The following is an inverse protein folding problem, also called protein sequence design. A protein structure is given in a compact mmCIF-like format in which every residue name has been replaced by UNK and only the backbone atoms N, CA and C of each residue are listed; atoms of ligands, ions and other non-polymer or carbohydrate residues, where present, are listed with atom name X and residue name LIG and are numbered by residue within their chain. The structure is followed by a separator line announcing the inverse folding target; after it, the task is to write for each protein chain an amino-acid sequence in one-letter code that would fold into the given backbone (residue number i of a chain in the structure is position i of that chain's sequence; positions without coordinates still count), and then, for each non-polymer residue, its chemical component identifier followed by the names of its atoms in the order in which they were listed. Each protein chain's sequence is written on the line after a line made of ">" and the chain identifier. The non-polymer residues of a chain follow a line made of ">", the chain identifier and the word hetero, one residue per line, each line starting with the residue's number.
data_IF_327028570450
#
_entry.id   IF_327028570450
#
_cell.length_a   1.000
_cell.length_b   1.000
_cell.length_c   1.000
_cell.angle_alpha   90.00
_cell.angle_beta   90.00
_cell.angle_gamma   90.00
#
_symmetry.space_group_name_H-M   'P 1'
#
loop_
_entity.id
_entity.type
_entity.pdbx_description
1 polymer ?
#
# COMPACT_ATOMS: atom_id res chain seq x y z
N UNK A 1 20.99 -10.77 5.11
CA UNK A 1 19.63 -9.94 5.26
C UNK A 1 19.43 -10.29 3.64
N UNK A 2 18.21 -11.21 3.59
CA UNK A 2 18.06 -11.86 2.63
C UNK A 2 17.46 -10.85 1.51
N UNK A 3 17.69 -11.33 0.06
CA UNK A 3 16.45 -11.44 -1.00
C UNK A 3 15.66 -11.64 -1.04
N UNK A 4 13.85 -10.87 -0.97
CA UNK A 4 12.97 -11.54 -0.74
C UNK A 4 12.55 -11.46 -2.22
N UNK A 5 12.16 -12.69 -2.77
CA UNK A 5 11.39 -13.07 -4.03
C UNK A 5 9.84 -13.63 -3.69
N UNK A 6 9.03 -12.43 -3.78
CA UNK A 6 7.55 -12.40 -3.58
C UNK A 6 6.64 -11.93 -4.39
N UNK A 7 5.36 -12.23 -4.60
CA UNK A 7 4.40 -11.98 -5.21
C UNK A 7 4.01 -10.45 -5.43
N UNK A 8 4.32 -10.13 -4.34
CA UNK A 8 4.87 -8.13 -4.30
C UNK A 8 5.67 -7.54 -5.08
N UNK A 9 6.74 -8.50 -5.81
CA UNK A 9 8.03 -8.00 -6.29
C UNK A 9 9.22 -8.70 -6.00
N UNK A 10 10.34 -8.33 -6.40
CA UNK A 10 11.74 -8.86 -5.46
C UNK A 10 11.70 -7.54 -4.95
N UNK A 11 12.41 -7.72 -3.84
CA UNK A 11 13.02 -6.74 -2.71
C UNK A 11 14.26 -7.00 -1.63
N UNK A 12 15.06 -5.87 -1.45
CA UNK A 12 15.94 -6.36 -0.96
C UNK A 12 17.00 -5.09 -0.40
N UNK A 13 18.24 -5.77 0.49
CA UNK A 13 18.66 -4.14 0.88
C UNK A 13 20.04 -4.23 -0.38
N UNK A 14 19.99 -3.00 -0.29
CA UNK A 14 21.05 -2.58 -1.91
C UNK A 14 22.74 -2.88 -1.67
N UNK A 15 23.47 -3.51 -2.62
CA UNK A 15 24.49 -3.95 -2.25
C UNK A 15 24.97 -5.18 -1.53
N UNK A 16 25.71 -5.49 -1.21
CA UNK A 16 26.18 -6.97 -0.91
C UNK A 16 26.53 -7.94 -1.93
N UNK A 17 25.82 -9.17 -1.82
CA UNK A 17 26.32 -10.48 -3.03
C UNK A 17 24.89 -10.53 -3.60
N UNK A 18 25.13 -11.00 -4.55
CA UNK A 18 24.13 -11.49 -5.43
C UNK A 18 22.85 -12.61 -5.38
N UNK A 19 21.90 -12.68 -5.73
CA UNK A 19 20.99 -13.56 -4.78
C UNK A 19 20.80 -13.46 -3.38
N UNK A 20 21.42 -12.87 -2.93
CA UNK A 20 21.35 -12.59 -0.82
C UNK A 20 20.97 -11.21 -0.54
N UNK A 21 21.31 -10.26 -1.68
CA UNK A 21 20.81 -9.13 -1.59
C UNK A 21 20.49 -8.22 -3.32
N UNK A 22 19.65 -6.83 -3.09
CA UNK A 22 19.31 -6.73 -3.99
C UNK A 22 20.56 -5.76 -4.90
N UNK A 23 21.45 -6.72 -5.57
CA UNK A 23 22.46 -5.89 -6.50
C UNK A 23 22.25 -5.51 -7.58
N UNK A 24 23.10 -4.50 -8.49
CA UNK A 24 23.02 -4.25 -10.03
C UNK A 24 22.67 -5.52 -10.75
N UNK A 25 23.26 -6.72 -10.72
CA UNK A 25 23.04 -8.02 -11.26
C UNK A 25 21.51 -8.60 -11.27
N UNK A 26 21.11 -8.95 -9.86
CA UNK A 26 20.07 -8.76 -9.34
C UNK A 26 18.65 -7.96 -10.01
N UNK A 27 19.03 -6.68 -10.39
CA UNK A 27 18.24 -5.56 -10.92
C UNK A 27 18.02 -5.73 -12.54
N UNK A 28 19.13 -6.41 -13.00
CA UNK A 28 18.92 -6.41 -14.14
C UNK A 28 18.64 -8.24 -14.53
N UNK A 29 18.98 -8.90 -13.51
CA UNK A 29 18.53 -10.24 -13.62
C UNK A 29 16.66 -10.93 -14.04
N UNK A 30 16.23 -9.79 -13.13
CA UNK A 30 14.39 -9.80 -12.95
C UNK A 30 13.79 -9.04 -13.55
N UNK A 31 14.30 -7.71 -14.23
CA UNK A 31 13.63 -7.35 -15.17
C UNK A 31 13.74 -7.68 -16.59
N UNK A 32 15.14 -8.84 -16.89
CA UNK A 32 14.83 -9.47 -17.98
C UNK A 32 14.15 -10.35 -18.09
N UNK A 33 13.87 -10.91 -16.99
CA UNK A 33 13.09 -11.99 -16.59
C UNK A 33 11.95 -11.53 -16.40
N UNK A 34 11.16 -10.87 -16.24
CA UNK A 34 9.93 -9.97 -16.77
C UNK A 34 9.56 -9.75 -17.58
N UNK A 35 10.68 -8.87 -18.64
CA UNK A 35 10.50 -8.68 -19.67
C UNK A 35 9.93 -9.75 -21.08
N UNK A 36 10.65 -10.92 -20.48
CA UNK A 36 10.65 -11.96 -21.39
C UNK A 36 9.59 -12.84 -21.02
N UNK A 37 9.05 -12.48 -19.80
CA UNK A 37 7.57 -13.18 -19.34
C UNK A 37 6.78 -12.18 -20.24
N UNK A 38 6.74 -11.11 -20.49
CA UNK A 38 5.76 -10.24 -21.10
C UNK A 38 5.77 -10.67 -22.59
N UNK A 39 7.29 -10.99 -23.30
CA UNK A 39 7.33 -11.18 -24.44
C UNK A 39 6.17 -12.45 -24.73
N UNK A 40 6.08 -13.56 -23.62
CA UNK A 40 5.83 -14.69 -23.66
C UNK A 40 3.97 -14.44 -23.94
N UNK A 41 3.65 -13.62 -23.20
CA UNK A 41 2.33 -13.38 -23.29
C UNK A 41 1.72 -12.50 -23.48
N UNK A 42 1.99 -11.87 -24.01
CA UNK A 42 1.81 -10.46 -25.05
C UNK A 42 2.06 -10.54 -26.24
N UNK A 43 0.89 -10.60 -27.23
CA UNK A 43 1.10 -11.27 -28.64
C UNK A 43 1.09 -10.05 -29.55
N UNK A 44 1.38 -9.02 -29.65
CA UNK A 44 2.14 -7.64 -30.08
C UNK A 44 4.25 -7.50 -30.74
N UNK A 45 3.78 -6.73 -32.02
CA UNK A 45 4.90 -6.50 -32.41
C UNK A 45 5.99 -5.51 -31.94
N UNK A 46 5.19 -4.50 -31.01
CA UNK A 46 5.84 -3.74 -29.73
C UNK A 46 5.52 -3.88 -28.51
N UNK A 47 6.14 -4.37 -27.51
CA UNK A 47 5.53 -4.03 -26.50
C UNK A 47 6.19 -2.91 -25.44
N UNK A 48 5.24 -2.26 -24.48
CA UNK A 48 5.63 -1.17 -24.55
C UNK A 48 5.59 -1.48 -22.90
N UNK A 49 6.38 -0.93 -21.61
CA UNK A 49 6.32 -1.13 -20.12
C UNK A 49 6.36 0.62 -19.72
N UNK A 50 5.98 1.16 -18.42
CA UNK A 50 6.11 2.12 -17.98
C UNK A 50 7.10 1.96 -16.62
N UNK A 51 8.07 2.65 -16.75
CA UNK A 51 8.76 2.30 -14.90
C UNK A 51 8.89 4.27 -14.55
N UNK A 52 8.56 3.77 -12.90
CA UNK A 52 8.61 5.16 -12.03
C UNK A 52 9.08 4.59 -10.61
N UNK A 53 9.39 5.57 -10.06
CA UNK A 53 10.32 5.39 -8.83
C UNK A 53 10.20 6.22 -7.73
N UNK A 54 10.34 5.44 -6.43
CA UNK A 54 10.52 6.63 -5.74
C UNK A 54 11.51 7.32 -5.25
N UNK A 55 11.64 8.18 -4.10
CA UNK A 55 13.08 8.99 -3.95
C UNK A 55 14.06 8.41 -4.05
N UNK A 56 13.96 7.17 -3.00
CA UNK A 56 15.44 6.10 -2.62
C UNK A 56 16.78 6.80 -3.16
N UNK A 57 17.48 6.66 -2.30
CA UNK A 57 19.38 6.98 -2.71
C UNK A 57 19.74 5.93 -4.17
N UNK A 58 19.22 4.68 -4.34
CA UNK A 58 19.53 3.83 -5.02
C UNK A 58 18.39 4.02 -6.39
N UNK A 59 17.40 4.75 -6.08
CA UNK A 59 16.28 4.31 -6.95
C UNK A 59 16.98 4.77 -8.56
N UNK A 60 17.64 5.66 -8.62
CA UNK A 60 18.25 5.84 -10.29
C UNK A 60 19.42 5.20 -10.90
N UNK A 61 19.61 4.63 -10.15
CA UNK A 61 20.56 3.36 -10.61
C UNK A 61 20.16 1.95 -10.84
N UNK A 62 19.05 1.65 -9.88
CA UNK A 62 18.44 0.75 -10.29
C UNK A 62 17.40 0.91 -11.28
N UNK A 63 16.78 1.99 -11.93
CA UNK A 63 16.02 2.45 -12.73
C UNK A 63 16.45 2.22 -14.34
N UNK A 64 17.64 3.02 -13.92
CA UNK A 64 18.90 2.77 -15.53
C UNK A 64 18.89 1.45 -15.73
N UNK A 65 19.40 0.55 -14.69
CA UNK A 65 19.50 -1.04 -15.08
C UNK A 65 18.21 -1.37 -15.53
N UNK A 66 16.91 -1.41 -15.18
CA UNK A 66 15.96 -1.78 -15.38
C UNK A 66 15.37 -1.39 -17.05
N UNK A 67 15.26 -0.11 -16.89
CA UNK A 67 15.07 0.20 -18.35
C UNK A 67 16.23 -0.16 -19.41
N UNK A 68 17.52 0.09 -19.37
CA UNK A 68 18.47 -0.66 -20.30
C UNK A 68 18.26 -1.88 -20.80
N UNK A 69 17.59 -3.05 -19.70
CA UNK A 69 17.66 -4.13 -19.84
C UNK A 69 16.13 -4.41 -20.43
N UNK A 70 15.33 -3.56 -20.72
CA UNK A 70 13.70 -3.80 -21.24
C UNK A 70 14.31 -3.55 -22.74
N UNK A 71 14.81 -2.42 -22.68
CA UNK A 71 15.07 -2.02 -24.12
C UNK A 71 16.28 -2.97 -24.88
N UNK A 72 17.24 -3.61 -24.50
CA UNK A 72 17.94 -4.37 -24.51
C UNK A 72 16.80 -6.00 -25.15
N UNK A 73 15.86 -6.05 -25.33
CA UNK A 73 14.86 -7.21 -25.01
C UNK A 73 13.76 -6.68 -26.17
N UNK A 74 13.71 -5.48 -26.94
CA UNK A 74 13.38 -4.81 -27.77
C UNK A 74 12.22 -4.15 -27.21
N UNK A 75 11.39 -4.02 -26.01
CA UNK A 75 10.44 -3.67 -25.39
C UNK A 75 10.94 -1.87 -25.04
N UNK A 76 9.67 -1.19 -25.44
CA UNK A 76 9.90 0.57 -25.39
C UNK A 76 9.72 0.99 -24.00
N UNK A 77 10.30 1.32 -23.33
CA UNK A 77 10.21 2.15 -21.93
C UNK A 77 9.50 3.49 -22.08
N UNK A 78 8.51 3.92 -21.39
CA UNK A 78 7.84 5.25 -20.69
C UNK A 78 8.60 5.49 -19.37
N UNK A 79 9.83 6.51 -19.00
CA UNK A 79 10.07 6.43 -17.93
C UNK A 79 8.98 7.67 -17.69
N UNK A 80 8.75 7.69 -15.91
CA UNK A 80 8.39 8.18 -15.65
C UNK A 80 8.90 9.38 -14.37
N UNK A 81 10.35 9.44 -14.18
CA UNK A 81 10.78 9.78 -13.17
C UNK A 81 10.65 9.56 -11.69
N UNK A 82 10.54 10.40 -10.88
CA UNK A 82 10.21 10.19 -9.78
C UNK A 82 8.87 10.22 -9.69
N UNK A 83 7.99 9.10 -9.15
CA UNK A 83 6.51 9.35 -9.12
C UNK A 83 6.02 8.09 -8.53
N UNK A 84 5.01 7.92 -8.20
CA UNK A 84 4.17 7.62 -6.72
C UNK A 84 3.77 5.91 -7.41
N UNK A 85 3.21 4.72 -6.34
CA UNK A 85 3.00 3.71 -6.86
C UNK A 85 1.50 3.66 -7.67
N UNK A 86 0.65 4.88 -6.75
CA UNK A 86 -0.84 4.72 -7.92
C UNK A 86 -0.55 5.31 -9.00
N UNK A 87 0.31 6.36 -9.25
CA UNK A 87 0.58 7.18 -10.29
C UNK A 87 1.13 6.43 -11.46
N UNK A 88 2.09 4.90 -11.22
CA UNK A 88 2.67 4.23 -12.05
C UNK A 88 1.68 3.25 -12.95
N UNK A 89 0.54 3.47 -12.08
CA UNK A 89 -0.41 2.12 -12.29
C UNK A 89 -1.27 2.26 -13.10
N UNK A 90 -2.08 3.39 -13.01
CA UNK A 90 -2.84 4.88 -13.39
C UNK A 90 -1.88 5.07 -14.98
N UNK A 91 -1.12 5.27 -14.93
CA UNK A 91 0.03 5.50 -16.34
C UNK A 91 -0.07 4.24 -17.04
N UNK A 92 0.42 2.73 -16.42
CA UNK A 92 0.15 1.87 -17.40
C UNK A 92 -1.21 1.68 -18.36
N UNK A 93 -2.35 2.06 -17.50
CA UNK A 93 -3.66 2.07 -18.21
C UNK A 93 -3.79 3.53 -19.15
N UNK A 94 -3.19 4.66 -18.95
CA UNK A 94 -3.57 5.98 -19.85
C UNK A 94 -2.46 5.65 -20.89
N UNK A 95 -1.31 4.86 -20.69
CA UNK A 95 -0.16 4.67 -21.72
C UNK A 95 -0.45 3.74 -22.90
N UNK A 96 -1.98 2.64 -22.34
CA UNK A 96 -2.02 1.75 -22.87
C UNK A 96 -0.64 0.52 -23.00
N UNK A 97 0.00 0.55 -21.85
CA UNK A 97 1.17 -0.11 -21.62
C UNK A 97 1.03 -1.85 -21.50
N UNK A 98 1.87 -2.41 -22.00
CA UNK A 98 1.54 -4.04 -21.50
C UNK A 98 1.75 -4.26 -20.36
N UNK A 99 2.56 -3.63 -19.35
CA UNK A 99 2.95 -3.61 -18.26
C UNK A 99 3.75 -2.98 -17.48
N UNK A 100 4.11 -2.74 -16.36
CA UNK A 100 4.95 -1.45 -15.25
C UNK A 100 5.92 -2.04 -14.67
N UNK A 101 6.80 -1.28 -14.22
CA UNK A 101 7.75 -1.31 -12.84
C UNK A 101 8.02 -0.45 -11.88
N UNK A 102 7.38 -0.55 -10.96
CA UNK A 102 7.67 0.33 -9.86
C UNK A 102 8.98 0.06 -8.69
N UNK A 103 9.71 1.44 -8.81
CA UNK A 103 11.34 0.74 -8.16
C UNK A 103 10.77 1.59 -6.65
N UNK A 104 10.18 1.01 -5.52
CA UNK A 104 10.45 1.56 -4.26
C UNK A 104 10.40 0.32 -3.20
N UNK A 105 10.76 0.27 -2.15
CA UNK A 105 10.38 -1.05 -0.82
C UNK A 105 9.21 -0.15 -0.09
N UNK A 106 8.20 0.97 -1.00
CA UNK A 106 7.12 1.53 0.17
C UNK A 106 7.84 1.51 1.17
N UNK A 107 7.23 1.24 2.61
CA UNK A 107 7.42 1.75 4.36
C UNK A 107 9.09 1.27 4.60
N UNK A 108 9.62 0.24 4.14
CA UNK A 108 11.01 -0.30 4.04
C UNK A 108 12.07 0.90 4.43
N UNK A 109 12.88 0.48 5.51
CA UNK A 109 13.88 1.65 5.81
C UNK A 109 14.85 1.95 4.36
N UNK A 110 16.01 2.71 4.32
CA UNK A 110 16.27 3.78 3.07
C UNK A 110 17.32 2.63 2.48
N UNK A 111 17.73 2.11 3.03
CA UNK A 111 18.71 1.00 2.00
C UNK A 111 18.28 -0.17 1.69
N UNK A 112 16.74 -0.40 1.57
CA UNK A 112 15.92 -1.14 0.71
C UNK A 112 15.88 -0.45 -0.14
N UNK A 113 15.54 -1.48 -1.80
CA UNK A 113 14.60 -1.12 -2.50
C UNK A 113 13.68 -2.10 -3.38
N UNK A 114 13.08 -2.53 -4.42
CA UNK A 114 12.47 -3.36 -5.06
C UNK A 114 11.95 -2.85 -6.25
N UNK A 115 11.71 -4.35 -7.11
CA UNK A 115 11.04 -3.79 -7.99
C UNK A 115 9.28 -4.75 -8.17
N UNK A 116 8.83 -3.36 -8.09
CA UNK A 116 7.17 -4.15 -8.00
C UNK A 116 6.68 -4.27 -9.75
N UNK A 117 5.89 -5.41 -9.63
CA UNK A 117 6.11 -5.79 -11.14
C UNK A 117 3.94 -5.34 -11.72
N UNK A 118 3.87 -4.95 -12.21
CA UNK A 118 2.42 -4.55 -13.25
C UNK A 118 2.36 -5.31 -14.48
N UNK A 119 0.81 -5.96 -14.37
CA UNK A 119 0.30 -6.65 -15.73
C UNK A 119 0.09 -5.01 -16.52
N UNK A 120 -0.73 -5.09 -17.70
CA UNK A 120 -1.16 -4.06 -18.33
C UNK A 120 -2.88 -3.54 -17.63
N UNK A 121 -3.38 -3.87 -16.65
CA UNK A 121 -4.21 -3.14 -15.91
C UNK A 121 -3.80 -2.60 -15.36
N UNK A 122 -2.58 -2.13 -14.76
CA UNK A 122 -1.61 -1.95 -13.83
C UNK A 122 -2.17 -2.02 -12.66
N UNK A 123 -2.24 -3.37 -12.32
CA UNK A 123 -2.19 -4.04 -11.08
C UNK A 123 -1.36 -5.19 -10.81
N UNK A 124 -0.94 -5.32 -9.73
CA UNK A 124 0.06 -6.23 -9.40
C UNK A 124 0.17 -7.90 -9.69
N UNK A 125 1.47 -8.23 -10.21
CA UNK A 125 0.64 -9.69 -10.66
C UNK A 125 0.80 -11.00 -9.60
N UNK A 126 -0.09 -11.97 -9.93
CA UNK A 126 -0.97 -12.56 -9.12
C UNK A 126 0.29 -13.73 -9.04
N UNK A 127 0.03 -14.83 -7.75
CA UNK A 127 1.01 -15.77 -7.60
C UNK A 127 1.67 -16.76 -8.28
N UNK A 128 0.67 -17.18 -9.58
CA UNK A 128 1.18 -17.69 -10.39
C UNK A 128 2.28 -16.95 -11.68
N UNK A 129 1.59 -15.65 -11.77
CA UNK A 129 2.53 -15.17 -12.58
C UNK A 129 4.16 -15.05 -11.89
N UNK A 130 3.76 -14.61 -10.78
CA UNK A 130 5.07 -14.27 -10.17
C UNK A 130 6.08 -15.32 -10.12
N UNK A 131 5.21 -16.36 -9.61
CA UNK A 131 6.15 -17.72 -9.98
C UNK A 131 6.92 -18.37 -11.25
N UNK A 132 6.02 -18.02 -12.01
CA UNK A 132 6.83 -18.11 -13.73
C UNK A 132 7.77 -16.89 -14.34
N UNK A 133 7.81 -15.76 -13.40
CA UNK A 133 9.04 -14.67 -13.72
C UNK A 133 10.35 -14.73 -12.85
N UNK A 134 9.93 -15.63 -11.45
CA UNK A 134 11.17 -16.61 -10.76
C UNK A 134 11.85 -17.43 -11.62
N UNK A 135 11.08 -17.95 -12.07
CA UNK A 135 11.38 -19.50 -13.28
C UNK A 135 12.20 -19.31 -13.82
N UNK A 136 11.77 -18.28 -14.80
CA UNK A 136 12.77 -17.73 -15.85
C UNK A 136 14.15 -16.70 -15.57
N UNK A 137 13.87 -16.00 -13.85
CA UNK A 137 14.91 -15.89 -13.55
C UNK A 137 16.27 -16.81 -12.97
N UNK A 138 15.50 -17.42 -12.49
CA UNK A 138 16.15 -19.05 -12.05
C UNK A 138 16.84 -19.69 -13.74
N UNK A 139 16.41 -19.79 -14.46
CA UNK A 139 16.78 -20.65 -15.46
C UNK A 139 17.66 -19.71 -16.57
N UNK A 140 17.45 -18.43 -16.42
CA UNK A 140 18.59 -17.41 -17.51
C UNK A 140 17.84 -17.46 -18.57
N UNK A 141 16.84 -17.35 -19.17
CA UNK A 141 15.81 -18.02 -20.05
C UNK A 141 16.07 -17.00 -21.22
N UNK A 142 15.91 -16.18 -20.47
CA UNK A 142 15.58 -14.42 -21.24
C UNK A 142 16.47 -14.30 -22.77
N UNK A 143 16.12 -14.30 -23.98
CA UNK A 143 16.58 -13.77 -25.08
C UNK A 143 16.86 -12.51 -25.35
N UNK A 144 18.07 -12.13 -25.37
CA UNK A 144 17.90 -10.58 -25.64
C UNK A 144 17.36 -10.33 -27.27
N UNK A 145 17.10 -9.10 -27.65
CA UNK A 145 17.22 -8.42 -28.85
C UNK A 145 18.41 -8.18 -29.92
N UNK A 146 18.05 -8.46 -31.36
CA UNK A 146 19.09 -8.14 -32.25
C UNK A 146 19.10 -6.50 -32.41
N UNK A 147 20.11 -5.88 -32.54
CA UNK A 147 20.47 -4.37 -32.67
C UNK A 147 19.63 -3.40 -33.40
N UNK A 148 18.68 -4.08 -34.39
CA UNK A 148 18.04 -3.16 -35.48
C UNK A 148 16.37 -3.67 -34.88
N UNK A 149 16.38 -4.60 -33.82
CA UNK A 149 15.46 -4.87 -32.62
C UNK A 149 15.23 -4.22 -31.38
N UNK A 150 16.10 -3.38 -30.78
CA UNK A 150 16.17 -2.99 -30.05
C UNK A 150 15.08 -2.14 -29.35
N UNK A 151 14.48 -1.85 -27.86
CA UNK A 151 13.69 -1.03 -27.60
C UNK A 151 14.05 0.39 -27.50
N UNK A 152 13.29 1.48 -27.54
CA UNK A 152 13.42 2.67 -27.15
C UNK A 152 12.58 3.58 -26.02
N UNK A 153 13.34 4.40 -25.52
CA UNK A 153 13.30 5.29 -24.00
C UNK A 153 12.82 6.73 -24.35
N UNK A 154 11.61 6.72 -24.20
CA UNK A 154 10.73 8.04 -23.91
C UNK A 154 11.01 8.72 -22.34
N UNK A 155 10.10 10.05 -22.20
CA UNK A 155 10.22 10.12 -20.80
C UNK A 155 9.16 11.01 -20.80
N UNK A 156 8.17 10.84 -20.02
CA UNK A 156 6.87 11.48 -19.44
C UNK A 156 6.29 12.04 -18.04
N UNK A 157 7.33 13.22 -17.45
CA UNK A 157 7.28 13.70 -15.91
C UNK A 157 5.75 14.12 -15.83
N UNK A 158 4.76 14.31 -16.75
CA UNK A 158 3.47 14.87 -16.61
C UNK A 158 2.09 13.47 -15.64
N UNK A 159 2.58 12.62 -15.18
CA UNK A 159 1.59 11.54 -14.84
C UNK A 159 1.37 11.62 -13.69
N UNK A 160 2.10 12.17 -12.33
CA UNK A 160 1.28 12.76 -11.26
C UNK A 160 0.62 13.85 -11.27
N UNK A 161 0.52 14.56 -12.72
CA UNK A 161 -0.47 15.83 -13.08
C UNK A 161 -1.95 14.84 -13.20
N UNK A 162 -1.62 14.51 -14.29
CA UNK A 162 -2.16 13.57 -14.86
C UNK A 162 -3.37 12.31 -13.94
N UNK A 163 -2.50 12.17 -13.18
CA UNK A 163 -3.08 11.06 -11.84
C UNK A 163 -4.21 11.72 -10.78
N UNK A 164 -3.63 13.60 -10.47
CA UNK A 164 -4.29 14.10 -9.92
C UNK A 164 -5.65 15.13 -10.44
N UNK A 165 -5.88 15.15 -12.07
CA UNK A 165 -6.52 15.25 -12.75
C UNK A 165 -7.73 14.57 -12.55
N UNK A 166 -7.35 12.99 -12.45
CA UNK A 166 -8.08 11.78 -12.91
C UNK A 166 -9.14 11.65 -11.69
N UNK A 167 -7.69 11.42 -10.33
CA UNK A 167 -8.55 11.41 -9.14
C UNK A 167 -10.12 12.51 -8.92
N UNK A 168 -9.43 14.15 -9.22
CA UNK A 168 -10.33 14.39 -9.09
C UNK A 168 -11.38 15.19 -9.88
N UNK A 169 -11.69 14.55 -10.57
CA UNK A 169 -12.62 14.07 -12.04
C UNK A 169 -13.79 13.21 -11.31
N UNK A 170 -13.48 12.32 -10.44
CA UNK A 170 -14.37 11.43 -10.13
C UNK A 170 -15.39 12.09 -8.81
N UNK A 171 -14.83 13.66 -8.47
CA UNK A 171 -15.39 14.45 -7.09
C UNK A 171 -16.70 15.39 -8.31
N UNK A 172 -17.82 15.54 -7.48
CA UNK A 172 -18.86 16.36 -8.39
C UNK A 172 -17.80 17.94 -8.37
N UNK A 173 -18.22 18.96 -9.47
CA UNK A 173 -17.34 19.85 -8.95
C UNK A 173 -18.06 20.82 -8.35
N UNK A 174 -19.37 20.61 -7.94
CA UNK A 174 -19.72 21.22 -6.52
C UNK A 174 -19.01 21.16 -4.90
N UNK A 175 -18.77 20.02 -5.02
CA UNK A 175 -17.51 19.20 -3.98
C UNK A 175 -16.43 19.93 -3.98
N UNK A 176 -15.65 20.44 -5.41
CA UNK A 176 -14.23 20.72 -5.09
C UNK A 176 -14.58 22.19 -5.04
N UNK A 177 -15.39 23.08 -5.07
CA UNK A 177 -15.72 24.17 -4.80
C UNK A 177 -15.84 24.58 -3.31
N UNK A 178 -16.63 23.43 -2.71
CA UNK A 178 -16.91 23.51 -1.28
C UNK A 178 -16.15 22.94 -0.67
N UNK A 179 -14.71 22.38 -0.82
CA UNK A 179 -13.50 21.99 -0.34
C UNK A 179 -12.57 23.51 -0.19
N UNK A 180 -12.40 24.12 -1.64
CA UNK A 180 -11.74 25.65 -2.01
C UNK A 180 -12.10 26.12 -0.93
N UNK A 181 -13.72 26.15 -0.27
CA UNK A 181 -14.09 27.29 0.37
C UNK A 181 -13.94 27.25 1.94
N UNK A 182 -12.92 26.05 2.22
CA UNK A 182 -12.82 25.36 3.72
C UNK A 182 -11.38 25.97 3.89
N UNK A 183 -10.88 26.66 2.76
CA UNK A 183 -9.21 26.85 3.15
C UNK A 183 -8.42 26.19 4.04
N UNK A 184 -8.38 24.89 3.99
CA UNK A 184 -7.62 24.30 5.12
C UNK A 184 -6.15 24.22 5.07
N UNK A 185 -5.50 24.86 6.01
CA UNK A 185 -4.61 24.46 6.32
C UNK A 185 -3.86 23.18 6.64
N UNK A 186 -3.20 22.66 5.95
CA UNK A 186 -2.62 21.25 5.78
C UNK A 186 -1.27 20.90 6.00
N UNK A 187 -0.23 20.29 7.53
CA UNK A 187 0.89 19.80 7.10
C UNK A 187 1.04 19.07 6.69
N UNK A 188 2.10 18.43 5.86
CA UNK A 188 2.39 17.40 5.01
C UNK A 188 3.46 17.05 5.33
N UNK A 189 3.96 15.68 5.34
CA UNK A 189 5.04 14.72 5.89
C UNK A 189 4.84 13.60 4.91
N UNK A 190 5.79 14.23 3.93
CA UNK A 190 6.28 12.88 2.72
C UNK A 190 7.45 12.05 2.82
N UNK A 191 8.23 12.05 4.25
CA UNK A 191 9.29 11.37 4.12
C UNK A 191 10.69 11.71 3.30
N UNK A 192 10.54 13.02 2.93
CA UNK A 192 11.65 12.97 1.66
C UNK A 192 11.61 12.15 0.46
N UNK A 193 10.17 12.33 0.06
CA UNK A 193 9.71 10.87 -0.90
C UNK A 193 8.57 11.46 -2.17
N UNK A 194 8.35 11.26 -2.75
CA UNK A 194 7.45 11.73 -3.89
C UNK A 194 6.07 11.85 -3.68
N UNK A 195 5.94 12.07 -2.37
CA UNK A 195 4.55 12.57 -1.69
C UNK A 195 4.86 13.94 -1.54
N UNK A 196 6.13 14.40 -1.52
CA UNK A 196 6.22 15.75 -1.53
C UNK A 196 6.42 16.57 -2.83
N UNK A 197 5.90 15.71 -3.76
CA UNK A 197 5.82 16.15 -5.37
C UNK A 197 4.29 16.36 -5.54
N UNK A 198 3.77 14.91 -4.85
CA UNK A 198 2.17 14.79 -5.43
C UNK A 198 1.14 15.27 -4.53
N UNK A 199 1.38 15.00 -3.03
CA UNK A 199 0.31 15.48 -2.43
C UNK A 199 0.06 17.09 -2.18
N UNK A 200 1.09 17.85 -2.13
CA UNK A 200 1.25 19.33 -2.31
C UNK A 200 0.49 19.54 -3.83
N UNK A 201 0.45 19.40 -4.79
CA UNK A 201 0.14 20.07 -6.38
C UNK A 201 -1.77 19.22 -5.69
N UNK A 202 -2.26 18.07 -5.15
CA UNK A 202 -3.16 17.94 -4.84
C UNK A 202 -4.16 18.97 -4.15
N UNK A 203 -3.30 19.21 -3.16
CA UNK A 203 -3.75 20.01 -1.61
C UNK A 203 -4.16 21.33 -2.46
N UNK A 204 -2.98 22.54 -3.24
CA UNK A 204 -3.20 23.43 -3.79
C UNK A 204 -4.17 23.30 -5.08
N UNK A 205 -4.91 22.57 -5.80
CA UNK A 205 -5.74 21.90 -6.46
C UNK A 205 -7.05 22.30 -5.46
N UNK A 206 -7.11 21.32 -4.76
CA UNK A 206 -8.04 21.37 -3.73
C UNK A 206 -8.34 23.17 -2.87
N UNK A 207 -7.75 24.36 -3.21
CA UNK A 207 -7.73 25.53 -2.51
C UNK A 207 -6.53 25.60 -0.94
N UNK A 208 -6.00 24.37 -0.50
CA UNK A 208 -5.69 24.34 0.75
C UNK A 208 -4.33 24.75 0.77
N UNK A 209 -4.18 25.89 2.08
CA UNK A 209 -2.44 26.20 2.09
C UNK A 209 -1.59 25.01 2.57
N UNK A 210 -0.59 24.99 1.66
CA UNK A 210 0.50 23.33 2.47
C UNK A 210 1.43 23.87 3.25
N UNK A 211 1.53 23.57 4.35
CA UNK A 211 2.39 23.59 5.51
C UNK A 211 3.75 22.17 5.43
N UNK A 212 4.96 22.34 4.35
CA UNK A 212 5.37 21.25 3.88
C UNK A 212 6.19 20.87 4.95
N UNK A 213 6.16 19.74 5.77
CA UNK A 213 7.57 18.81 6.32
C UNK A 213 7.58 17.95 5.33
N UNK A 214 9.69 17.51 5.37
CA UNK A 214 10.21 16.38 4.88
C UNK A 214 9.35 16.30 3.42
N UNK A 215 9.02 17.11 2.64
CA UNK A 215 8.68 17.41 1.28
C UNK A 215 9.99 17.03 0.39
N UNK A 216 11.10 17.59 0.35
CA UNK A 216 12.01 17.33 -0.50
C UNK A 216 12.17 15.84 -1.04
N UNK A 217 12.22 15.73 -2.25
CA UNK A 217 12.29 14.15 -2.68
C UNK A 217 13.85 14.06 -2.89
N UNK A 218 14.71 13.73 -1.83
CA UNK A 218 15.62 13.91 -1.87
C UNK A 218 16.16 12.24 -1.63
N UNK A 219 15.28 11.17 -0.58
CA UNK A 219 15.55 9.94 -0.20
C UNK A 219 16.09 9.89 1.07
N UNK A 220 16.62 11.10 1.74
CA UNK A 220 17.03 11.34 2.80
C UNK A 220 15.82 11.13 4.22
N UNK A 221 15.34 10.21 4.62
CA UNK A 221 14.14 9.61 5.40
C UNK A 221 14.29 10.18 6.72
N UNK A 222 13.90 11.28 7.45
CA UNK A 222 14.16 12.12 8.38
C UNK A 222 13.96 10.69 9.91
N UNK A 223 12.85 10.16 9.48
CA UNK A 223 11.91 9.33 10.13
C UNK A 223 12.20 8.02 9.36
N UNK A 224 11.43 6.57 10.18
CA UNK A 224 11.42 5.27 10.05
C UNK A 224 9.97 6.06 8.89
N UNK A 225 10.03 5.22 7.54
CA UNK A 225 9.11 6.09 6.78
C UNK A 225 7.85 5.25 6.99
N UNK A 226 7.38 4.48 7.72
CA UNK A 226 6.20 3.66 8.38
C UNK A 226 5.55 4.31 9.12
N UNK A 227 4.13 5.09 8.58
CA UNK A 227 3.32 6.45 8.83
C UNK A 227 2.26 5.56 10.43
N UNK A 228 3.56 5.24 11.29
CA UNK A 228 2.73 4.34 12.65
C UNK A 228 3.10 5.49 13.61
N UNK A 229 2.78 5.62 14.88
CA UNK A 229 2.57 6.82 15.47
C UNK A 229 3.99 6.88 16.49
N UNK A 230 4.62 6.24 16.35
CA UNK A 230 5.95 5.87 17.18
C UNK A 230 7.07 6.68 16.34
N UNK A 231 6.96 6.83 15.13
CA UNK A 231 7.25 7.24 13.70
C UNK A 231 7.06 8.96 13.60
N UNK A 232 6.12 9.62 13.84
CA UNK A 232 5.36 10.97 13.83
C UNK A 232 5.44 11.86 14.52
N UNK A 233 6.03 11.90 15.62
CA UNK A 233 5.98 12.81 16.63
C UNK A 233 6.45 14.44 15.89
N UNK A 234 7.20 14.65 14.83
CA UNK A 234 7.64 15.78 14.53
C UNK A 234 5.96 16.37 14.10
N UNK A 235 4.75 15.82 13.10
CA UNK A 235 4.37 16.06 12.28
C UNK A 235 3.09 16.39 13.57
N UNK A 236 3.13 15.84 14.45
CA UNK A 236 1.78 15.94 15.46
C UNK A 236 2.35 17.06 16.39
N UNK A 237 3.61 17.54 16.85
CA UNK A 237 3.98 18.90 16.93
C UNK A 237 3.55 19.88 16.36
N UNK A 238 4.33 19.87 14.67
CA UNK A 238 3.90 20.66 14.19
C UNK A 238 2.75 21.35 13.82
N UNK A 239 1.80 20.59 13.61
CA UNK A 239 -0.11 20.38 12.96
C UNK A 239 -0.18 21.22 14.30
N UNK A 240 -0.15 21.10 15.50
CA UNK A 240 -0.35 22.08 16.67
C UNK A 240 0.05 23.31 17.08
N UNK A 241 1.71 23.71 16.45
CA UNK A 241 2.66 24.71 16.48
C UNK A 241 1.79 25.78 15.68
N UNK A 242 1.91 24.77 14.30
CA UNK A 242 0.89 25.94 13.08
C UNK A 242 -0.05 26.00 13.01
N UNK A 243 -1.12 26.00 13.96
CA UNK A 243 -2.45 25.69 14.39
C UNK A 243 -3.13 25.19 13.01
N UNK A 244 -2.59 24.43 12.42
CA UNK A 244 -3.11 23.58 11.39
C UNK A 244 -4.42 22.73 11.68
N UNK A 245 -5.22 22.59 10.39
CA UNK A 245 -6.57 22.43 10.29
C UNK A 245 -6.28 20.66 10.49
N UNK A 246 -5.07 20.27 10.22
CA UNK A 246 -4.97 19.06 10.32
C UNK A 246 -3.15 18.29 9.84
N UNK A 247 -3.34 17.26 9.51
CA UNK A 247 -1.48 16.52 8.95
C UNK A 247 -1.81 15.69 7.96
N UNK A 248 -1.08 14.75 7.10
CA UNK A 248 -1.48 14.31 6.08
C UNK A 248 -0.05 13.98 6.38
N UNK A 249 -0.14 12.72 6.51
CA UNK A 249 1.37 11.72 6.49
C UNK A 249 1.51 10.73 5.26
N UNK A 250 2.22 10.40 4.06
CA UNK A 250 2.34 9.59 3.20
C UNK A 250 3.36 8.74 3.31
N UNK A 251 3.47 7.14 3.07
CA UNK A 251 4.89 6.32 2.82
C UNK A 251 5.65 7.19 1.56
N UNK A 252 6.44 6.46 1.33
CA UNK A 252 7.81 7.19 -0.08
C UNK A 252 7.07 7.10 -1.40
N UNK A 253 6.50 5.97 -1.18
CA UNK A 253 5.73 5.47 -2.79
C UNK A 253 3.91 6.03 -2.72
N UNK A 254 3.79 6.51 -1.87
CA UNK A 254 2.14 7.23 -1.34
C UNK A 254 0.89 6.15 -1.60
N UNK A 255 1.60 4.60 -1.34
CA UNK A 255 0.56 3.69 -1.14
C UNK A 255 -0.11 3.82 0.00
N UNK A 256 0.13 4.76 1.08
CA UNK A 256 -0.52 4.41 2.50
C UNK A 256 -1.15 5.92 2.81
N UNK A 257 -1.66 6.49 3.78
CA UNK A 257 -1.75 7.40 3.78
C UNK A 257 -2.40 7.27 5.50
N UNK A 258 -2.05 8.44 6.28
CA UNK A 258 -2.42 8.76 7.32
C UNK A 258 -2.88 9.97 7.99
N UNK A 259 -3.40 10.00 8.73
CA UNK A 259 -3.64 11.55 9.38
C UNK A 259 -3.72 11.98 10.58
N UNK A 260 -3.26 13.30 11.17
CA UNK A 260 -3.05 13.57 11.98
C UNK A 260 -4.16 14.97 12.56
N UNK A 261 -4.85 14.38 13.60
CA UNK A 261 -5.78 16.06 14.19
C UNK A 261 -5.65 17.08 14.45
N UNK A 262 -6.62 18.22 14.50
CA UNK A 262 -6.16 19.35 14.76
C UNK A 262 -5.33 19.51 16.35
N UNK A 263 -5.38 18.23 17.09
CA UNK A 263 -5.01 18.47 18.50
C UNK A 263 -3.41 17.39 18.20
N UNK A 264 -3.07 17.29 17.49
CA UNK A 264 -1.47 16.70 17.18
C UNK A 264 -2.02 15.12 17.42
N UNK A 265 -2.73 14.82 17.43
CA UNK A 265 -2.93 13.00 17.36
C UNK A 265 -3.57 12.47 16.36
N UNK A 266 -3.16 11.14 16.25
CA UNK A 266 -3.42 10.29 15.20
C UNK A 266 -4.95 10.19 14.98
N UNK A 267 -5.02 10.33 13.95
CA UNK A 267 -6.91 9.79 13.30
C UNK A 267 -6.52 8.27 13.28
N UNK A 268 -5.29 7.76 13.11
CA UNK A 268 -5.08 5.82 12.72
C UNK A 268 -5.39 5.61 12.11
N UNK A 269 -4.16 4.90 11.17
CA UNK A 269 -4.32 4.44 10.09
C UNK A 269 -5.43 3.55 9.43
N UNK A 270 -6.06 2.75 10.52
CA UNK A 270 -7.33 1.81 10.02
C UNK A 270 -8.35 2.65 9.80
N UNK A 271 -8.54 4.02 9.99
CA UNK A 271 -9.65 4.54 9.70
C UNK A 271 -9.42 5.54 8.93
N UNK A 272 -8.58 5.99 8.22
CA UNK A 272 -8.11 6.07 6.92
C UNK A 272 -8.82 5.68 5.93
N UNK A 273 -9.29 4.27 5.77
CA UNK A 273 -10.33 3.32 5.11
C UNK A 273 -11.87 3.43 5.87
N UNK A 274 -12.05 3.34 6.68
CA UNK A 274 -13.13 3.91 7.53
C UNK A 274 -14.03 4.94 7.49
N UNK A 275 -13.18 6.21 7.03
CA UNK A 275 -13.95 7.53 6.65
C UNK A 275 -13.78 8.09 5.20
N UNK A 276 -12.95 7.04 4.37
CA UNK A 276 -13.47 7.12 2.83
C UNK A 276 -14.64 6.55 2.68
N UNK A 277 -14.65 5.34 3.34
CA UNK A 277 -15.34 4.13 3.14
C UNK A 277 -17.04 5.05 3.68
N UNK A 278 -16.95 5.46 4.19
CA UNK A 278 -18.26 6.16 5.49
C UNK A 278 -18.96 7.39 3.83
N UNK A 279 -17.67 8.11 3.72
CA UNK A 279 -17.96 8.74 2.68
C UNK A 279 -18.54 8.71 1.15
N UNK A 280 -17.93 7.21 0.86
CA UNK A 280 -18.68 6.69 -0.80
C UNK A 280 -20.18 5.84 -0.65
N UNK A 281 -20.13 5.36 0.45
CA UNK A 281 -21.48 4.55 0.72
C UNK A 281 -22.75 5.51 1.39
N UNK A 282 -22.21 7.27 2.16
CA UNK A 282 -22.98 8.11 1.80
C UNK A 282 -23.83 8.53 0.49
N UNK A 283 -22.88 8.17 -0.47
CA UNK A 283 -22.99 9.08 -1.53
C UNK A 283 -23.67 7.54 -2.54
N UNK A 284 -23.25 6.58 -2.60
CA UNK A 284 -23.61 5.35 -3.42
C UNK A 284 -23.65 4.08 -2.45
N UNK A 285 -24.50 2.85 -2.56
CA UNK A 285 -24.47 1.54 -2.27
C UNK A 285 -24.15 0.82 -2.96
N UNK A 286 -23.04 -0.08 -1.99
CA UNK A 286 -22.24 -1.25 -2.58
C UNK A 286 -21.45 -1.93 -1.36
N UNK A 287 -20.85 -2.74 -2.02
CA UNK A 287 -20.29 -3.53 -1.35
C UNK A 287 -18.78 -3.13 -0.75
N UNK A 288 -18.25 -3.30 0.24
CA UNK A 288 -16.67 -2.70 0.87
C UNK A 288 -15.88 -4.22 1.12
N UNK A 289 -14.62 -4.20 1.06
CA UNK A 289 -13.22 -4.98 1.63
C UNK A 289 -12.68 -4.46 2.01
N UNK A 290 -11.91 -5.14 3.20
CA UNK A 290 -10.81 -4.99 3.73
C UNK A 290 -10.30 -5.92 4.39
N UNK A 291 -8.72 -6.67 4.40
CA UNK A 291 -8.04 -7.79 4.57
C UNK A 291 -8.23 -8.14 6.25
N UNK A 292 -7.73 -9.36 6.56
CA UNK A 292 -8.38 -9.93 7.51
C UNK A 292 -7.87 -9.51 8.58
N UNK A 293 -6.49 -8.60 8.52
CA UNK A 293 -5.82 -8.05 9.45
C UNK A 293 -6.44 -6.40 9.70
N UNK A 294 -7.56 -5.70 9.23
CA UNK A 294 -8.05 -4.75 9.55
C UNK A 294 -8.46 -4.31 10.41
N UNK A 295 -9.18 -3.49 11.00
CA UNK A 295 -10.01 -2.98 11.80
C UNK A 295 -11.36 -3.46 11.60
N UNK A 296 -12.55 -4.06 12.88
CA UNK A 296 -13.88 -4.67 12.33
C UNK A 296 -14.62 -3.06 12.47
N UNK A 297 -13.71 -1.82 12.62
CA UNK A 297 -14.81 -0.17 11.99
C UNK A 297 -14.93 -0.09 10.60
N UNK A 298 -14.02 -0.77 9.93
CA UNK A 298 -14.91 -0.83 8.73
C UNK A 298 -16.29 -1.96 7.88
N UNK A 299 -16.71 -2.93 9.18
CA UNK A 299 -17.25 -3.80 9.01
C UNK A 299 -18.79 -3.11 9.38
N UNK A 300 -18.35 -2.18 10.92
CA UNK A 300 -19.60 -1.88 11.38
C UNK A 300 -19.97 -0.18 10.55
N UNK A 301 -19.20 0.24 9.74
CA UNK A 301 -20.11 1.39 8.76
C UNK A 301 -20.52 0.57 7.84
N UNK A 302 -20.33 -0.42 7.34
CA UNK A 302 -20.80 -1.38 5.99
C UNK A 302 -22.18 -1.60 7.10
N UNK A 303 -22.50 -1.86 7.86
CA UNK A 303 -23.65 -2.11 8.75
C UNK A 303 -24.48 -1.14 9.06
N UNK A 304 -24.13 0.14 9.73
CA UNK A 304 -24.50 1.11 9.55
C UNK A 304 -25.23 1.66 8.07
N UNK A 305 -24.52 1.37 6.99
CA UNK A 305 -24.94 2.31 6.11
C UNK A 305 -26.13 0.89 5.02
N UNK A 306 -26.01 -0.58 5.44
CA UNK A 306 -27.14 -1.53 5.05
C UNK A 306 -25.89 -2.30 3.77
N UNK A 307 -24.96 -2.77 3.78
CA UNK A 307 -24.12 -2.83 2.95
C UNK A 307 -23.33 -4.01 3.26
N UNK A 308 -22.74 -4.82 2.53
CA UNK A 308 -21.89 -6.19 2.68
C UNK A 308 -20.41 -5.80 2.99
N UNK A 309 -19.72 -6.36 3.81
CA UNK A 309 -18.67 -6.11 3.96
C UNK A 309 -18.00 -7.66 3.74
N UNK A 310 -16.84 -7.74 2.95
CA UNK A 310 -16.51 -8.59 2.80
C UNK A 310 -14.47 -8.70 3.31
N UNK A 311 -14.12 -9.81 3.72
CA UNK A 311 -12.61 -9.79 4.28
C UNK A 311 -11.59 -10.62 3.29
N UNK A 312 -10.71 -10.39 2.96
CA UNK A 312 -9.64 -10.85 1.94
C UNK A 312 -8.17 -11.69 2.93
N UNK A 313 -7.88 -12.35 2.35
CA UNK A 313 -6.59 -12.38 2.98
C UNK A 313 -5.34 -11.31 2.49
N UNK A 314 -4.53 -11.24 3.71
CA UNK A 314 -3.77 -9.58 3.82
C UNK A 314 -2.92 -9.96 2.43
N UNK A 315 -2.66 -8.52 1.73
CA UNK A 315 -1.75 -7.99 1.01
C UNK A 315 -2.77 -7.48 -0.09
N UNK A 316 -2.18 -6.59 -0.79
CA UNK A 316 -3.14 -5.89 -2.12
C UNK A 316 -3.73 -6.95 -2.69
N UNK A 317 -2.57 -7.61 -3.54
CA UNK A 317 -3.48 -8.39 -4.49
C UNK A 317 -4.07 -9.03 -4.13
N UNK A 318 -4.86 -9.69 -2.70
CA UNK A 318 -6.17 -10.93 -2.32
C UNK A 318 -6.84 -9.77 -1.88
N UNK A 319 -7.11 -8.55 -1.81
CA UNK A 319 -7.69 -7.30 -1.46
C UNK A 319 -8.70 -7.09 -2.57
N UNK A 320 -7.65 -6.96 -3.83
CA UNK A 320 -8.58 -6.58 -5.36
C UNK A 320 -8.92 -8.10 -5.52
N UNK A 321 -8.58 -9.05 -5.67
CA UNK A 321 -9.23 -10.42 -6.25
C UNK A 321 -10.88 -10.24 -5.85
N UNK A 322 -10.57 -10.34 -4.08
CA UNK A 322 -11.92 -10.45 -3.33
C UNK A 322 -13.21 -8.90 -3.71
N UNK A 323 -12.42 -8.02 -3.99
CA UNK A 323 -13.01 -6.70 -4.67
C UNK A 323 -13.65 -6.88 -5.74
N UNK A 324 -13.05 -7.23 -6.55
CA UNK A 324 -13.71 -7.78 -8.02
C UNK A 324 -14.72 -9.21 -7.89
N UNK A 325 -14.53 -10.01 -7.12
CA UNK A 325 -15.04 -11.08 -6.72
C UNK A 325 -16.82 -10.41 -6.75
N UNK A 326 -16.67 -10.01 -5.31
CA UNK A 326 -17.55 -9.29 -4.74
C UNK A 326 -18.17 -7.76 -5.13
N UNK A 327 -17.94 -7.03 -6.57
CA UNK A 327 -17.95 -6.03 -7.05
C UNK A 327 -17.74 -5.01 -5.95
N UNK A 328 -17.15 -4.99 -5.11
CA UNK A 328 -16.65 -4.01 -3.92
C UNK A 328 -16.41 -2.74 -4.59
N UNK A 329 -17.28 -0.99 -4.26
CA UNK A 329 -16.62 0.19 -4.67
C UNK A 329 -16.31 0.50 -3.86
N UNK A 330 -15.48 0.05 -2.79
CA UNK A 330 -14.35 0.57 -1.99
C UNK A 330 -13.63 -0.53 -0.98
N UNK A 331 -12.13 -0.46 -1.06
CA UNK A 331 -11.34 -1.48 -0.60
C UNK A 331 -10.45 -1.06 -0.04
N UNK A 332 -9.71 -1.97 0.93
CA UNK A 332 -8.00 -1.30 0.82
C UNK A 332 -7.60 -2.16 2.33
N UNK A 333 -6.64 -1.87 3.15
CA UNK A 333 -6.17 -2.38 4.09
C UNK A 333 -5.90 -1.52 5.25
N UNK A 334 -5.91 -2.03 6.71
CA UNK A 334 -6.32 -1.18 7.42
C UNK A 334 -4.50 -0.39 8.28
N UNK A 335 -3.35 -0.48 7.40
CA UNK A 335 -2.35 0.06 7.51
C UNK A 335 -2.09 1.53 6.18
N UNK A 336 -3.77 2.86 6.16
CA UNK A 336 -4.09 3.24 5.52
C UNK A 336 -4.18 3.40 3.68
N UNK A 337 -3.91 2.09 3.25
CA UNK A 337 -4.34 1.89 1.77
C UNK A 337 -5.49 1.96 1.55
N UNK A 338 -6.01 2.62 0.85
CA UNK A 338 -7.37 2.89 0.08
C UNK A 338 -7.64 2.20 -1.22
N UNK A 339 -8.75 1.73 -1.84
CA UNK A 339 -8.38 1.08 -3.20
C UNK A 339 -10.17 1.35 -3.80
N UNK A 340 -9.76 2.26 -4.83
CA UNK A 340 -11.24 3.31 -5.40
C UNK A 340 -11.26 2.33 -6.77
N UNK A 341 -12.39 1.71 -6.40
CA UNK A 341 -12.27 0.66 -8.47
C UNK A 341 -12.57 2.11 -9.41
N UNK A 342 -13.38 2.85 -9.45
CA UNK A 342 -13.59 4.07 -10.16
C UNK A 342 -12.07 4.61 -10.92
N UNK A 343 -11.38 4.70 -9.93
CA UNK A 343 -10.34 5.25 -10.34
C UNK A 343 -9.18 4.00 -10.91
N UNK A 344 -8.85 3.21 -10.32
CA UNK A 344 -8.05 2.03 -10.40
C UNK A 344 -7.89 1.22 -9.10
N UNK A 345 -7.32 -0.01 -9.55
CA UNK A 345 -7.47 -1.37 -8.49
C UNK A 345 -5.81 -1.19 -7.74
N UNK A 346 -5.53 -0.36 -7.28
CA UNK A 346 -4.19 0.17 -6.68
C UNK A 346 -4.37 0.64 -5.42
N UNK A 347 -3.72 0.44 -4.29
CA UNK A 347 -3.53 1.70 -3.13
C UNK A 347 -3.33 3.00 -3.23
N UNK A 348 -3.81 3.80 -2.79
CA UNK A 348 -3.72 5.67 -3.49
C UNK A 348 -4.15 5.87 -2.63
N UNK A 349 -3.17 6.95 -1.87
CA UNK A 349 -3.20 8.29 -1.06
C UNK A 349 -3.56 9.29 -1.95
N UNK A 350 -3.68 9.32 -2.88
CA UNK A 350 -4.59 10.92 -3.69
C UNK A 350 -5.48 10.92 -3.70
N UNK A 351 -6.23 9.52 -4.23
CA UNK A 351 -7.83 9.25 -4.27
C UNK A 351 -8.30 9.58 -2.50
N UNK A 352 -7.54 8.95 -1.00
CA UNK A 352 -7.64 9.14 -0.40
C UNK A 352 -7.97 10.44 0.27
N UNK A 353 -6.49 11.36 -0.01
CA UNK A 353 -7.00 12.35 0.49
C UNK A 353 -7.74 13.32 0.33
N UNK A 354 -8.79 13.36 -1.38
CA UNK A 354 -9.73 13.68 -2.29
C UNK A 354 -11.10 13.34 -1.47
N UNK A 355 -11.16 11.92 -0.94
CA UNK A 355 -12.78 11.19 -0.13
C UNK A 355 -12.40 12.17 0.95
N UNK A 356 -11.39 11.92 1.89
CA UNK A 356 -11.42 12.53 3.45
C UNK A 356 -11.61 14.08 3.31
N UNK A 357 -11.54 14.93 2.31
CA UNK A 357 -11.80 15.89 2.43
C UNK A 357 -12.81 16.48 1.94
N UNK A 358 -13.37 15.67 1.10
CA UNK A 358 -14.88 15.66 0.68
C UNK A 358 -15.78 15.49 1.83
N UNK A 359 -15.56 14.07 2.65
CA UNK A 359 -16.32 13.95 3.56
C UNK A 359 -15.83 15.06 4.92
N UNK A 360 -15.20 15.73 5.40
CA UNK A 360 -15.00 16.76 5.81
C UNK A 360 -15.88 18.03 5.61
N UNK A 361 -15.93 18.10 4.32
CA UNK A 361 -16.49 19.27 4.00
C UNK A 361 -18.03 19.31 3.92
N UNK A 362 -18.52 17.86 3.92
CA UNK A 362 -19.78 17.55 3.99
C UNK A 362 -20.20 17.74 5.15
N UNK A 363 -19.18 16.78 6.13
CA UNK A 363 -20.07 17.10 7.43
C UNK A 363 -19.52 18.60 7.98
N UNK A 364 -18.68 18.87 7.82
CA UNK A 364 -18.53 20.37 8.30
C UNK A 364 -17.93 20.34 9.89
N UNK A 365 -17.20 19.52 10.23
CA UNK A 365 -16.20 19.21 11.30
C UNK A 365 -15.47 18.77 11.34
N UNK A 366 -14.38 19.05 12.24
CA UNK A 366 -12.26 19.00 12.17
C UNK A 366 -12.42 17.38 12.71
N UNK A 367 -10.92 17.17 12.21
CA UNK A 367 -10.84 15.68 12.26
C UNK A 367 -10.93 14.96 13.44
N UNK A 368 -10.72 15.50 14.52
CA UNK A 368 -11.14 15.23 15.86
C UNK A 368 -12.47 14.18 16.42
N UNK A 369 -13.50 15.76 15.49
CA UNK A 369 -15.05 15.50 16.00
C UNK A 369 -15.06 14.01 15.22
N UNK A 370 -14.71 13.93 14.05
CA UNK A 370 -15.00 13.10 12.62
C UNK A 370 -14.50 12.00 13.75
N UNK A 371 -13.22 11.96 13.85
CA UNK A 371 -12.67 10.31 14.67
C UNK A 371 -13.35 10.00 16.06
N UNK A 372 -13.92 10.73 16.83
CA UNK A 372 -14.99 10.74 17.82
C UNK A 372 -15.94 10.32 17.47
N UNK A 373 -17.01 10.22 15.96
CA UNK A 373 -18.02 9.96 15.36
C UNK A 373 -18.01 8.39 15.24
N UNK A 374 -16.53 7.42 14.81
CA UNK A 374 -16.08 6.47 14.93
C UNK A 374 -16.16 5.81 16.26
N UNK A 375 -16.77 3.78 15.88
CA UNK A 375 -16.59 3.50 16.95
C UNK A 375 -15.21 3.61 17.48
N UNK A 376 -14.71 3.44 18.38
CA UNK A 376 -12.80 3.18 18.86
C UNK A 376 -12.97 1.81 19.18
N UNK A 377 -12.03 1.54 18.27
CA UNK A 377 -11.05 0.48 18.36
C UNK A 377 -9.47 0.28 18.26
N UNK A 378 -8.84 -0.40 19.33
CA UNK A 378 -7.68 -0.08 19.83
C UNK A 378 -7.01 -1.96 19.39
N UNK A 379 -5.80 -1.48 18.61
CA UNK A 379 -5.25 -2.79 18.00
C UNK A 379 -4.06 -2.79 18.56
N UNK A 380 -3.22 -4.41 19.28
CA UNK A 380 -2.22 -4.64 19.19
C UNK A 380 -1.47 -5.76 18.64
N UNK A 381 0.13 -5.51 17.85
CA UNK A 381 0.52 -6.09 17.14
C UNK A 381 1.46 -6.66 17.34
N UNK A 382 1.39 -7.83 17.21
CA UNK A 382 3.13 -8.59 17.94
C UNK A 382 3.52 -9.77 17.34
N UNK A 383 4.40 -10.44 17.51
CA UNK A 383 5.37 -11.33 16.70
C UNK A 383 5.61 -12.25 17.66
N UNK A 384 5.53 -13.32 17.80
CA UNK A 384 6.44 -14.72 18.16
C UNK A 384 7.19 -15.53 17.36
N UNK A 385 8.57 -15.64 17.66
CA UNK A 385 9.85 -16.18 16.86
C UNK A 385 9.92 -17.96 17.23
N UNK A 386 9.44 -18.54 16.26
CA UNK A 386 9.34 -19.85 16.09
C UNK A 386 10.77 -20.73 16.73
N UNK A 387 10.85 -21.38 17.76
CA UNK A 387 12.12 -22.06 18.01
C UNK A 387 12.35 -23.04 16.66
N UNK A 388 13.88 -23.27 16.50
CA UNK A 388 14.02 -24.45 15.32
C UNK A 388 13.69 -25.59 15.89
N UNK A 389 12.30 -25.79 14.84
CA UNK A 389 12.26 -27.12 14.46
C UNK A 389 10.63 -27.11 14.49
N UNK A 390 10.02 -26.19 15.42
CA UNK A 390 8.20 -25.91 15.64
C UNK A 390 7.92 -25.62 13.66
N UNK A 391 6.72 -26.21 13.84
CA UNK A 391 5.93 -26.29 12.72
C UNK A 391 5.13 -25.14 12.63
N UNK A 392 5.04 -23.88 12.07
CA UNK A 392 3.66 -23.14 12.71
C UNK A 392 2.44 -23.73 12.19
N UNK A 393 2.29 -23.94 11.43
CA UNK A 393 0.84 -24.95 10.35
C UNK A 393 0.64 -25.76 11.79
N UNK A 394 1.31 -26.61 12.61
CA UNK A 394 0.85 -27.46 13.70
C UNK A 394 -0.02 -26.62 14.71
N UNK A 395 1.03 -25.81 15.07
CA UNK A 395 0.24 -24.69 16.03
C UNK A 395 -0.88 -23.59 15.66
N UNK A 396 -0.69 -23.12 14.57
CA UNK A 396 -1.94 -22.67 14.07
C UNK A 396 -3.29 -23.80 13.98
N UNK A 397 -3.16 -24.91 13.88
CA UNK A 397 -3.90 -25.92 13.61
C UNK A 397 -4.70 -26.46 14.87
N UNK A 398 -3.51 -26.19 15.57
CA UNK A 398 -3.78 -26.83 17.79
C UNK A 398 -4.93 -25.71 18.17
N UNK A 399 -4.67 -24.38 17.68
CA UNK A 399 -5.85 -23.14 18.51
C UNK A 399 -6.73 -23.37 17.22
N UNK A 400 -6.63 -23.41 16.51
CA UNK A 400 -8.05 -23.50 15.51
C UNK A 400 -8.75 -24.63 15.89
N UNK A 401 -8.19 -25.89 16.63
CA UNK A 401 -9.22 -26.93 17.40
C UNK A 401 -9.78 -26.32 18.48
N UNK A 402 -8.88 -25.69 19.49
CA UNK A 402 -9.00 -25.22 20.55
C UNK A 402 -10.87 -24.25 21.09
N UNK A 403 -10.32 -22.99 19.92
CA UNK A 403 -11.51 -22.21 19.28
C UNK A 403 -12.68 -22.81 18.98
N UNK A 404 -12.78 -24.03 18.19
CA UNK A 404 -13.92 -24.35 17.59
C UNK A 404 -15.25 -24.13 17.26
N UNK A 405 -15.14 -23.81 18.75
CA UNK A 405 -16.67 -22.93 19.66
C UNK A 405 -16.71 -21.38 18.92
N UNK A 406 -16.02 -20.86 18.45
CA UNK A 406 -15.66 -19.62 18.24
C UNK A 406 -16.04 -19.10 16.40
N UNK A 407 -16.36 -18.51 16.34
CA UNK A 407 -16.32 -18.19 15.02
C UNK A 407 -15.02 -17.94 14.05
N UNK A 408 -14.24 -18.88 13.04
CA UNK A 408 -12.88 -18.83 12.67
C UNK A 408 -13.03 -18.40 11.45
N UNK A 409 -12.26 -17.78 11.09
CA UNK A 409 -11.86 -17.78 9.31
C UNK A 409 -10.26 -18.21 9.29
N UNK A 410 -10.17 -18.72 8.48
CA UNK A 410 -9.25 -19.22 7.84
C UNK A 410 -8.23 -19.38 6.84
N UNK A 411 -8.64 -17.82 5.83
CA UNK A 411 -8.54 -17.95 4.24
C UNK A 411 -7.06 -17.49 4.31
N UNK A 412 -6.09 -16.81 5.71
CA UNK A 412 -5.10 -16.38 5.66
C UNK A 412 -4.52 -16.88 7.50
N UNK A 413 -4.03 -17.91 7.61
CA UNK A 413 -4.03 -18.22 9.09
C UNK A 413 -5.06 -18.55 9.92
N UNK A 414 -5.35 -18.17 11.33
CA UNK A 414 -6.22 -18.26 11.78
C UNK A 414 -6.64 -16.95 12.50
N UNK A 415 -7.80 -16.64 11.79
CA UNK A 415 -8.79 -15.30 12.79
C UNK A 415 -9.62 -15.70 13.41
N UNK A 416 -9.55 -15.38 14.43
CA UNK A 416 -11.03 -15.90 16.01
C UNK A 416 -11.56 -14.47 15.83
N UNK A 417 -13.03 -14.42 16.01
CA UNK A 417 -13.81 -13.48 16.20
C UNK A 417 -14.72 -14.09 17.44
N UNK A 418 -13.97 -13.08 18.88
CA UNK A 418 -14.93 -13.21 19.71
C UNK A 418 -15.84 -11.87 19.66
N UNK A 419 -17.14 -11.76 20.48
CA UNK A 419 -17.68 -10.52 20.59
C UNK A 419 -17.75 -9.22 20.70
N UNK A 420 -16.02 -8.92 21.40
CA UNK A 420 -16.09 -7.16 21.27
C UNK A 420 -14.24 -7.54 20.94
N UNK A 421 -13.70 -8.64 20.69
CA UNK A 421 -12.56 -8.67 20.20
C UNK A 421 -11.82 -9.69 18.92
N UNK A 422 -11.02 -9.54 18.28
CA UNK A 422 -10.86 -10.82 17.38
C UNK A 422 -9.06 -10.63 18.28
N UNK A 423 -8.66 -11.82 17.45
CA UNK A 423 -7.05 -12.44 17.54
C UNK A 423 -7.07 -12.86 16.21
N UNK A 424 -5.99 -12.56 15.74
CA UNK A 424 -5.64 -12.99 13.88
C UNK A 424 -4.05 -13.70 14.16
N UNK A 425 -4.10 -14.63 13.89
CA UNK A 425 -2.69 -15.87 13.87
C UNK A 425 -2.18 -16.00 12.05
N UNK A 426 -0.98 -15.62 11.94
CA UNK A 426 -0.24 -15.74 10.60
C UNK A 426 0.91 -15.87 10.31
N UNK A 427 1.16 -17.06 10.02
CA UNK A 427 2.51 -17.45 9.22
C UNK A 427 3.41 -16.14 8.86
N UNK A 428 4.65 -15.61 8.93
CA UNK A 428 5.26 -14.63 8.17
C UNK A 428 5.84 -15.43 6.57
N UNK A 429 5.36 -15.17 5.65
CA UNK A 429 6.04 -15.83 4.19
C UNK A 429 7.74 -15.45 4.01
N UNK A 430 8.24 -15.08 4.88
CA UNK A 430 9.87 -13.95 4.69
C UNK A 430 10.16 -14.63 6.14
N UNK A 431 10.13 -14.64 7.36
CA UNK A 431 10.43 -14.79 8.35
C UNK A 431 9.79 -16.31 9.31
N UNK A 432 10.94 -16.84 9.99
CA UNK A 432 10.02 -17.77 10.92
C UNK A 432 9.83 -17.35 12.33
N UNK A 433 8.61 -16.82 11.88
CA UNK A 433 7.49 -16.13 12.96
C UNK A 433 6.24 -16.45 12.43
N UNK A 434 5.45 -16.20 13.63
CA UNK A 434 3.74 -15.79 13.68
C UNK A 434 3.71 -14.29 14.22
N UNK A 435 2.79 -13.90 13.20
CA UNK A 435 2.45 -12.43 13.72
C UNK A 435 1.34 -12.67 14.10
N UNK A 436 0.92 -12.04 15.42
CA UNK A 436 -0.32 -11.89 16.53
C UNK A 436 -0.94 -10.65 16.45
N UNK A 437 -1.73 -9.91 15.65
CA UNK A 437 -2.85 -9.36 16.01
C UNK A 437 -3.95 -9.24 16.57
N UNK A 438 -4.17 -8.14 17.47
CA UNK A 438 -5.46 -8.17 17.81
C UNK A 438 -6.10 -7.06 18.02
N UNK A 439 -7.75 -6.89 18.18
CA UNK A 439 -8.34 -5.93 18.47
C UNK A 439 -9.38 -5.61 19.66
N UNK A 440 -9.58 -5.00 20.54
CA UNK A 440 -10.23 -4.51 21.40
C UNK A 440 -10.86 -3.23 21.49
N UNK A 441 -12.00 -2.99 22.82
CA UNK A 441 -12.63 -1.68 23.20
C UNK A 441 -11.30 -0.89 23.72
N UNK A 442 -10.60 -0.93 24.20
CA UNK A 442 -9.67 -0.38 24.77
C UNK A 442 -8.05 -0.90 24.39
N UNK A 443 -6.89 -0.16 24.34
CA UNK A 443 -5.38 -0.63 24.25
C UNK A 443 -4.96 -1.85 25.52
N UNK A 444 -5.52 -1.67 26.29
CA UNK A 444 -5.06 -2.19 27.95
C UNK A 444 -5.95 -3.92 27.64
N UNK A 445 -7.09 -3.89 26.55
CA UNK A 445 -8.03 -5.49 26.37
C UNK A 445 -7.28 -6.23 25.12
N UNK A 446 -7.07 -4.99 24.23
CA UNK A 446 -6.08 -5.65 23.09
C UNK A 446 -4.65 -6.35 23.83
N UNK A 447 -3.83 -5.69 23.99
CA UNK A 447 -2.41 -6.01 25.07
C UNK A 447 -2.67 -6.85 25.88
N UNK A 448 -4.15 -7.00 26.17
CA UNK A 448 -3.81 -8.08 27.52
C UNK A 448 -4.45 -9.51 26.39
N UNK A 449 -5.02 -9.64 25.46
CA UNK A 449 -5.60 -10.74 24.92
C UNK A 449 -4.47 -11.31 23.72
N UNK A 450 -3.54 -10.52 23.75
CA UNK A 450 -2.16 -10.06 22.41
C UNK A 450 -1.01 -11.63 23.46
N UNK A 451 -1.10 -10.90 24.58
CA UNK A 451 -0.38 -11.64 25.34
C UNK A 451 -0.88 -12.76 25.94
N UNK A 452 -2.15 -13.31 25.86
CA UNK A 452 -3.08 -14.21 26.28
C UNK A 452 -2.70 -15.48 25.53
N UNK A 453 -2.28 -14.72 23.92
CA UNK A 453 -2.20 -15.72 22.76
C UNK A 453 -0.69 -15.58 22.47
N UNK A 454 0.06 -15.12 23.04
CA UNK A 454 1.60 -15.27 23.27
C UNK A 454 1.73 -16.01 23.75
N UNK A 455 1.31 -16.34 25.22
CA UNK A 455 1.79 -17.59 26.21
C UNK A 455 1.05 -18.97 25.76
N UNK A 456 -0.30 -18.79 24.91
CA UNK A 456 -0.63 -20.21 24.72
C UNK A 456 0.12 -20.50 23.95
N UNK A 457 0.56 -19.67 22.34
CA UNK A 457 1.68 -20.72 21.99
C UNK A 457 2.89 -21.00 22.03
N UNK A 458 3.33 -20.09 22.92
CA UNK A 458 4.81 -20.45 23.68
C UNK A 458 4.34 -22.26 24.27
N UNK A 459 3.02 -22.55 24.90
CA UNK A 459 2.79 -23.82 25.36
C UNK A 459 2.42 -24.84 24.29
N UNK A 460 2.38 -24.37 23.24
CA UNK A 460 1.61 -25.14 21.94
C UNK A 460 2.93 -25.44 21.35
N UNK A 461 4.01 -24.71 21.47
CA UNK A 461 5.09 -25.23 21.22
C UNK A 461 6.39 -25.73 21.98
N UNK A 462 5.81 -26.37 22.83
CA UNK A 462 6.33 -26.71 23.77
C UNK A 462 6.01 -28.53 23.90
#
# INVERSE_FOLDING_TARGET
>A
MALIKSISGIRGTIGGVPDENLTPIDAVKFAAAYGFWLKNHVHKTRIKVVVGRDARLSGEMVQNLVQYTLIGLGIDVVDLGLSTTPTVEVAVTMEQADGGIILTASHNPKQWNALKLLNNQGEFLNAQEGEEILRIAADNSAVFAEVDALGTLSHNDTYIQRHIDAALSLLPLATIEAIRQRHFRVVVDAVNSTGGIAIPQLLERLGAEVLPLYCEPNGHFPHNPEPLKEHLGDICAEVVAKEADFGIVVDPDVDRLAFITEKGEMFGEEYTLVACADYILSKNKGNVVSNLSSSRALRDIAKKHGVQYAASAVGEVNVVAKMKEVNAIIGGEGNGGIIFPELHYGRDALVGVALFLSLLTDKNISVSALRKSYPAYYMSKNKIELSAGLNPDKVLAAVKERYAHEPITTIDGVKIDFANSWVHLRKSNTEPIIRIYTEAKSQEEADALAQRFLEEMKKLAN
#
